data_IF_941228291622
#
_entry.id   IF_941228291622
#
_cell.length_a   1.000
_cell.length_b   1.000
_cell.length_c   1.000
_cell.angle_alpha   90.00
_cell.angle_beta   90.00
_cell.angle_gamma   90.00
#
_symmetry.space_group_name_H-M   'P 1'
#
loop_
_entity.id
_entity.type
_entity.pdbx_description
1 polymer ?
#
# COMPACT_ATOMS: atom_id res chain seq x y z
N UNK A 1 -6.06 14.95 2.83
CA UNK A 1 -5.48 13.42 3.64
C UNK A 1 -5.66 13.51 4.72
N UNK A 2 -6.31 12.99 5.88
CA UNK A 2 -5.80 13.63 7.35
C UNK A 2 -4.68 12.37 7.49
N UNK A 3 -3.96 12.66 8.84
CA UNK A 3 -2.66 11.82 9.60
C UNK A 3 -2.72 10.79 9.51
N UNK A 4 -3.83 10.09 9.86
CA UNK A 4 -4.11 8.66 10.03
C UNK A 4 -3.50 7.67 8.61
N UNK A 5 -4.27 8.23 7.37
CA UNK A 5 -4.65 8.13 6.31
C UNK A 5 -3.19 8.11 5.90
N UNK A 6 -2.70 9.14 5.51
CA UNK A 6 -0.79 9.74 5.35
C UNK A 6 -0.16 8.67 5.88
N UNK A 7 -0.10 8.43 7.53
CA UNK A 7 0.71 7.40 8.18
C UNK A 7 0.66 6.13 7.41
N UNK A 8 -0.74 5.57 7.53
CA UNK A 8 -0.86 4.07 7.06
C UNK A 8 0.05 4.01 5.33
N UNK A 9 -0.48 5.41 4.44
CA UNK A 9 -0.11 5.04 3.34
C UNK A 9 1.39 4.97 3.45
N UNK A 10 2.65 5.60 4.16
CA UNK A 10 3.68 5.59 4.20
C UNK A 10 4.36 4.49 5.16
N UNK A 11 3.56 3.59 5.71
CA UNK A 11 3.61 2.60 6.24
C UNK A 11 3.66 1.32 5.17
N UNK A 12 2.80 1.09 4.69
CA UNK A 12 2.84 0.69 3.36
C UNK A 12 3.65 0.72 2.29
N UNK A 13 3.95 1.97 2.14
CA UNK A 13 5.48 1.98 1.19
C UNK A 13 6.20 2.10 1.60
N UNK A 14 6.49 2.06 2.72
CA UNK A 14 7.79 1.44 3.58
C UNK A 14 8.59 -0.08 3.81
N UNK A 15 7.57 -0.34 3.44
CA UNK A 15 7.71 -2.30 3.56
C UNK A 15 8.96 -2.23 2.03
N UNK A 16 10.03 -3.24 2.39
CA UNK A 16 10.77 -3.35 0.95
C UNK A 16 10.07 -4.76 0.87
N UNK A 17 10.05 -4.70 -0.38
CA UNK A 17 9.85 -5.63 -1.69
C UNK A 17 10.10 -5.80 -2.65
N UNK A 18 10.18 -6.80 -3.73
CA UNK A 18 10.65 -7.36 -4.73
C UNK A 18 9.79 -8.42 -5.72
N UNK A 19 9.64 -8.26 -6.56
CA UNK A 19 9.49 -9.83 -7.20
C UNK A 19 10.15 -11.20 -6.80
N UNK A 20 9.70 -11.85 -6.82
CA UNK A 20 9.81 -12.89 -5.73
C UNK A 20 10.38 -12.97 -4.64
N UNK A 21 10.18 -11.66 -4.26
CA UNK A 21 10.51 -11.66 -2.81
C UNK A 21 10.08 -10.49 -1.98
N UNK A 22 8.38 -11.45 -1.62
CA UNK A 22 7.08 -10.22 -1.03
C UNK A 22 7.32 -10.71 0.24
N UNK A 23 7.68 -11.04 0.74
CA UNK A 23 8.05 -11.95 2.15
C UNK A 23 7.45 -10.82 3.07
N UNK A 24 8.27 -9.70 3.16
CA UNK A 24 7.94 -8.66 4.44
C UNK A 24 6.73 -8.00 3.63
N UNK A 25 6.03 -8.10 2.57
CA UNK A 25 4.69 -7.14 2.45
C UNK A 25 3.28 -8.32 3.18
N UNK A 26 3.75 -9.91 2.76
CA UNK A 26 2.84 -10.43 2.87
C UNK A 26 2.64 -10.93 4.44
N UNK A 27 3.93 -10.55 5.49
CA UNK A 27 3.89 -10.20 6.59
C UNK A 27 3.15 -8.81 7.42
N UNK A 28 3.90 -8.48 6.57
CA UNK A 28 2.66 -6.65 6.93
C UNK A 28 1.26 -7.12 6.77
N UNK A 29 0.79 -7.28 5.96
CA UNK A 29 -0.58 -7.66 5.43
C UNK A 29 -0.76 -8.38 6.75
N UNK A 30 -0.17 -9.38 7.05
CA UNK A 30 -0.97 -10.18 8.20
C UNK A 30 -1.00 -9.93 9.73
N UNK A 31 -0.02 -8.93 9.64
CA UNK A 31 -0.24 -8.46 10.98
C UNK A 31 -1.41 -6.91 10.76
N UNK A 32 -1.51 -6.57 10.15
CA UNK A 32 -2.76 -5.23 9.66
C UNK A 32 -4.17 -5.90 9.86
N UNK A 33 -4.10 -7.09 8.96
CA UNK A 33 -5.17 -7.83 8.86
C UNK A 33 -5.85 -8.59 10.20
N UNK A 34 -4.78 -9.03 11.02
CA UNK A 34 -5.24 -9.36 12.40
C UNK A 34 -5.40 -8.62 13.57
N UNK A 35 -5.33 -7.34 13.16
CA UNK A 35 -5.68 -6.37 13.82
C UNK A 35 -7.02 -5.74 13.97
N UNK A 36 -7.44 -5.98 12.05
CA UNK A 36 -8.50 -5.68 11.86
C UNK A 36 -9.51 -6.88 12.27
N UNK A 37 -10.88 -6.14 12.95
CA UNK A 37 -12.47 -6.75 13.29
C UNK A 37 -13.14 -7.33 12.41
N UNK A 38 -13.86 -8.61 12.70
CA UNK A 38 -14.21 -8.75 11.84
C UNK A 38 -13.68 -9.11 10.13
N UNK A 39 -12.62 -9.06 10.08
CA UNK A 39 -11.56 -9.73 8.76
C UNK A 39 -11.09 -11.22 9.01
N UNK A 40 -11.01 -12.24 8.01
CA UNK A 40 -10.90 -13.36 8.25
C UNK A 40 -9.97 -13.55 6.87
N UNK A 41 -8.52 -14.15 6.53
CA UNK A 41 -7.83 -14.13 5.27
C UNK A 41 -7.15 -15.47 5.51
N UNK A 42 -6.41 -15.46 4.58
CA UNK A 42 -5.33 -16.85 4.74
C UNK A 42 -4.82 -16.36 3.10
N UNK A 43 -3.19 -17.19 2.68
CA UNK A 43 -2.22 -16.91 1.88
C UNK A 43 -2.56 -18.72 1.14
N UNK A 44 -2.17 -18.30 0.39
CA UNK A 44 -1.99 -19.34 -0.68
C UNK A 44 -0.46 -20.18 -1.04
N UNK A 45 -0.19 -21.08 -1.39
CA UNK A 45 1.23 -21.28 -1.85
C UNK A 45 1.96 -20.60 -2.41
N UNK A 46 1.64 -19.36 -3.77
CA UNK A 46 1.98 -18.67 -4.27
C UNK A 46 2.08 -17.20 -3.58
N UNK A 47 1.48 -17.27 -2.13
CA UNK A 47 2.08 -15.86 -1.17
C UNK A 47 1.09 -14.82 -1.56
N UNK A 48 -0.18 -15.25 -2.24
CA UNK A 48 -1.23 -14.55 -2.38
C UNK A 48 -1.83 -14.32 -1.00
N UNK A 49 -2.63 -12.98 -0.78
CA UNK A 49 -3.48 -13.04 0.54
C UNK A 49 -4.91 -12.44 -0.07
N UNK A 50 -5.31 -13.15 0.33
CA UNK A 50 -7.24 -13.62 0.30
C UNK A 50 -7.19 -12.58 1.43
N UNK A 51 -8.21 -11.50 1.72
CA UNK A 51 -8.90 -11.34 2.99
C UNK A 51 -10.63 -11.14 2.43
N UNK A 52 -11.41 -11.01 3.61
CA UNK A 52 -13.08 -11.19 3.28
C UNK A 52 -13.01 -10.27 4.92
N UNK A 53 -14.30 -9.43 4.78
CA UNK A 53 -14.63 -8.78 6.24
C UNK A 53 -15.99 -9.06 5.56
N UNK A 54 -16.75 -9.49 7.05
CA UNK A 54 -18.28 -9.42 7.36
C UNK A 54 -18.21 -11.12 6.38
N UNK A 55 -19.86 -10.93 6.42
CA UNK A 55 -20.62 -12.22 6.13
C UNK A 55 -20.92 -12.39 4.36
N UNK A 56 -20.56 -12.91 3.51
CA UNK A 56 -20.46 -12.97 2.53
C UNK A 56 -21.42 -14.33 2.03
N UNK A 57 -22.83 -14.17 1.50
CA UNK A 57 -23.91 -15.07 1.08
C UNK A 57 -23.64 -15.34 -0.02
N UNK A 58 -23.73 -16.88 -0.01
CA UNK A 58 -24.06 -17.46 -1.96
C UNK A 58 -25.33 -16.78 -2.99
N UNK A 59 -24.61 -16.30 -4.16
CA UNK A 59 -25.17 -15.66 -5.21
C UNK A 59 -25.22 -14.26 -4.58
N UNK A 60 -24.50 -14.01 -4.20
CA UNK A 60 -24.81 -11.95 -4.07
C UNK A 60 -23.35 -11.76 -4.42
N UNK A 61 -23.18 -10.35 -5.17
CA UNK A 61 -21.99 -9.98 -5.03
C UNK A 61 -21.32 -8.89 -4.40
N UNK A 62 -20.38 -8.86 -4.26
CA UNK A 62 -19.61 -7.73 -3.39
C UNK A 62 -18.53 -7.17 -4.23
N UNK A 63 -17.99 -5.58 -3.82
CA UNK A 63 -16.80 -5.45 -4.29
C UNK A 63 -15.42 -6.14 -3.78
N UNK A 64 -14.58 -6.15 -4.66
CA UNK A 64 -13.77 -7.24 -4.73
C UNK A 64 -12.21 -5.89 -5.39
N UNK A 65 -11.31 -6.04 -4.40
CA UNK A 65 -10.12 -4.77 -4.70
C UNK A 65 -9.18 -5.99 -4.74
N UNK A 66 -8.12 -5.46 -5.89
CA UNK A 66 -7.26 -6.05 -5.80
C UNK A 66 -6.24 -5.13 -6.21
N UNK A 67 -4.88 -5.85 -5.88
CA UNK A 67 -3.16 -5.42 -5.71
C UNK A 67 -2.17 -6.05 -5.96
N UNK A 68 -1.31 -5.65 -6.32
CA UNK A 68 0.10 -6.40 -6.32
C UNK A 68 0.94 -6.16 -5.52
N UNK A 69 1.83 -7.26 -4.69
CA UNK A 69 2.75 -6.83 -3.90
C UNK A 69 3.88 -7.05 -3.81
N UNK A 70 4.36 -7.10 -5.40
CA UNK A 70 5.71 -7.24 -5.95
C UNK A 70 6.07 -5.65 -6.72
N UNK A 71 7.42 -5.40 -6.67
CA UNK A 71 7.99 -4.15 -7.12
C UNK A 71 9.01 -4.50 -7.48
N UNK A 72 9.69 -3.63 -8.69
CA UNK A 72 10.66 -3.99 -9.14
C UNK A 72 11.89 -2.62 -9.30
N UNK A 73 12.30 -2.37 -8.40
CA UNK A 73 13.13 -1.65 -7.61
C UNK A 73 13.78 -2.59 -7.21
N UNK A 74 15.47 -2.34 -6.79
CA UNK A 74 16.46 -3.19 -5.94
C UNK A 74 15.83 -3.50 -4.67
N UNK A 75 15.77 -4.62 -4.25
CA UNK A 75 15.34 -4.80 -2.30
C UNK A 75 16.53 -3.67 -1.87
N UNK A 76 16.28 -3.23 -0.99
CA UNK A 76 16.73 -2.53 0.63
C UNK A 76 16.22 -3.53 1.67
N UNK A 77 17.50 -2.51 3.03
CA UNK A 77 16.92 -3.42 4.34
C UNK A 77 15.68 -2.59 4.95
N UNK A 78 15.43 -1.44 4.25
CA UNK A 78 14.88 -0.63 5.08
C UNK A 78 14.79 0.57 3.76
N UNK A 79 13.47 1.07 3.91
CA UNK A 79 12.63 2.06 3.27
C UNK A 79 12.56 3.33 3.78
N UNK A 80 12.99 4.74 3.78
CA UNK A 80 12.66 5.77 4.69
C UNK A 80 12.02 6.59 3.82
N UNK A 81 10.61 6.98 4.31
CA UNK A 81 9.64 7.43 3.15
C UNK A 81 9.15 8.60 3.73
N UNK A 82 10.27 9.67 2.87
CA UNK A 82 10.17 11.05 3.07
C UNK A 82 9.01 11.95 2.67
N UNK A 83 8.33 12.83 3.54
CA UNK A 83 7.62 14.24 2.49
C UNK A 83 8.07 14.71 2.10
N UNK A 84 8.07 15.77 0.60
CA UNK A 84 8.62 16.51 0.47
C UNK A 84 7.63 17.49 -0.34
N UNK A 85 7.24 18.92 -0.15
CA UNK A 85 6.33 19.40 -0.56
C UNK A 85 6.40 19.91 -2.16
N UNK A 86 5.61 19.70 -3.10
CA UNK A 86 5.72 20.19 -4.77
C UNK A 86 4.84 21.66 -4.68
N UNK A 87 5.74 22.41 -5.14
CA UNK A 87 5.31 23.86 -6.02
C UNK A 87 5.56 23.32 -7.48
N UNK A 88 6.38 22.62 -7.61
CA UNK A 88 6.86 22.60 -9.17
C UNK A 88 5.90 22.15 -10.10
N UNK A 89 5.52 22.28 -11.43
CA UNK A 89 5.17 21.60 -13.04
C UNK A 89 5.54 20.33 -12.38
N UNK A 90 5.27 19.07 -12.69
CA UNK A 90 5.72 17.57 -13.01
C UNK A 90 6.66 17.69 -13.65
N UNK A 91 7.29 16.63 -14.50
CA UNK A 91 8.42 16.31 -14.84
C UNK A 91 7.45 16.63 -16.46
N UNK A 92 6.34 16.22 -17.05
CA UNK A 92 5.67 16.66 -18.19
C UNK A 92 5.38 17.77 -18.67
N UNK A 93 5.52 18.69 -17.61
CA UNK A 93 5.18 20.01 -17.54
C UNK A 93 3.51 20.90 -17.30
N UNK A 94 2.90 19.59 -16.60
CA UNK A 94 1.80 19.96 -15.85
C UNK A 94 1.50 20.59 -14.32
N UNK A 95 0.72 21.80 -14.80
CA UNK A 95 0.87 23.18 -13.59
C UNK A 95 -0.59 22.62 -12.77
N UNK A 96 -0.72 21.94 -11.37
CA UNK A 96 -1.95 22.28 -10.90
C UNK A 96 -2.49 23.26 -10.21
N UNK A 97 -2.22 23.91 -11.05
CA UNK A 97 -2.72 25.74 -10.58
C UNK A 97 -1.48 25.71 -8.83
N UNK A 98 -2.04 26.93 -7.90
CA UNK A 98 -1.25 27.76 -7.23
C UNK A 98 -1.01 26.23 -5.78
N UNK A 99 -1.94 25.04 -5.92
CA UNK A 99 -2.45 23.91 -5.03
C UNK A 99 -0.57 23.53 -4.31
N UNK A 100 -0.36 23.57 -3.16
CA UNK A 100 0.76 22.34 -3.05
C UNK A 100 0.39 20.57 -2.40
N UNK A 101 1.14 20.38 -3.53
CA UNK A 101 1.38 18.81 -3.29
C UNK A 101 1.91 18.54 -2.56
N UNK A 102 1.64 17.25 -2.05
CA UNK A 102 2.72 16.26 -1.15
C UNK A 102 3.56 15.20 -2.07
N UNK A 103 4.36 15.04 -1.73
CA UNK A 103 5.14 14.55 -2.58
C UNK A 103 5.71 12.98 -1.37
N UNK A 104 5.66 11.65 -1.57
CA UNK A 104 6.36 10.98 -1.09
C UNK A 104 8.18 10.25 -2.05
N UNK A 105 8.67 10.37 -0.88
CA UNK A 105 10.18 9.89 -1.68
C UNK A 105 10.80 8.84 -0.69
N UNK A 106 11.40 7.70 -1.35
CA UNK A 106 12.31 7.15 -0.84
C UNK A 106 13.53 6.47 -0.46
N UNK A 107 14.33 7.06 0.88
CA UNK A 107 15.79 6.69 0.77
C UNK A 107 15.65 5.42 1.66
N UNK A 108 16.97 5.16 1.76
CA UNK A 108 17.36 4.11 2.43
C UNK A 108 18.14 4.67 4.05
N UNK A 109 18.47 4.24 5.04
CA UNK A 109 18.92 4.99 6.40
C UNK A 109 20.27 5.87 5.98
N UNK A 110 21.17 5.78 4.82
CA UNK A 110 22.38 6.25 4.79
C UNK A 110 22.05 7.07 3.70
N UNK A 111 20.77 7.45 2.94
CA UNK A 111 20.02 8.95 2.85
C UNK A 111 20.36 9.01 1.09
N UNK A 112 20.66 7.85 0.39
CA UNK A 112 20.67 7.34 -0.71
C UNK A 112 19.32 7.18 -1.24
N UNK A 113 18.73 7.80 -2.52
CA UNK A 113 17.70 7.48 -3.05
C UNK A 113 17.20 5.97 -3.56
N UNK A 114 16.11 5.60 -3.05
CA UNK A 114 15.82 4.20 -3.58
C UNK A 114 13.84 4.34 -4.14
N UNK A 115 13.55 2.75 -4.67
CA UNK A 115 12.21 3.10 -4.77
C UNK A 115 11.50 3.15 -3.68
N UNK A 116 9.81 3.41 -3.75
CA UNK A 116 9.22 3.63 -3.02
C UNK A 116 7.66 1.67 -3.48
N UNK A 117 8.17 1.91 -4.51
CA UNK A 117 7.21 0.89 -5.38
C UNK A 117 5.75 1.09 -5.07
N UNK A 118 5.31 2.71 -5.54
CA UNK A 118 4.24 2.97 -5.50
C UNK A 118 3.14 2.30 -6.26
N UNK A 119 3.60 1.60 -7.51
CA UNK A 119 3.09 0.47 -8.33
C UNK A 119 3.40 -0.54 -7.61
N UNK A 120 2.90 -1.94 -7.08
CA UNK A 120 1.09 -1.10 -6.55
C UNK A 120 1.14 -1.21 -5.10
N UNK A 121 2.21 -1.05 -4.52
CA UNK A 121 2.06 -0.55 -2.75
C UNK A 121 0.46 0.55 -2.47
N UNK A 122 0.47 1.42 -3.41
CA UNK A 122 -0.85 2.09 -3.54
C UNK A 122 -2.53 1.61 -3.65
N UNK A 123 -1.75 0.56 -4.32
CA UNK A 123 -3.57 -0.50 -4.78
C UNK A 123 -3.60 -1.54 -3.44
N UNK A 124 -2.50 -1.83 -2.56
CA UNK A 124 -2.05 -2.66 -1.51
C UNK A 124 -2.88 -1.62 -0.57
N UNK A 125 -2.67 -0.16 -0.35
CA UNK A 125 -3.01 0.85 1.03
C UNK A 125 -4.64 1.02 0.40
N UNK A 126 -4.90 1.18 -0.73
CA UNK A 126 -6.28 1.33 -1.17
C UNK A 126 -7.06 0.21 -0.60
N UNK A 127 -6.91 -1.06 -1.10
CA UNK A 127 -7.67 -2.12 -0.86
C UNK A 127 -7.54 -2.41 0.97
N UNK A 128 -6.21 -1.63 1.71
CA UNK A 128 -6.69 -1.93 3.35
C UNK A 128 -7.67 -0.90 3.56
N UNK A 129 -7.83 0.69 2.80
CA UNK A 129 -8.46 1.64 3.43
C UNK A 129 -10.38 0.93 2.63
N UNK A 130 -10.57 0.28 2.12
CA UNK A 130 -11.28 -0.46 1.50
C UNK A 130 -11.61 -1.13 2.25
N UNK A 131 -11.05 -2.51 2.32
CA UNK A 131 -11.34 -3.09 3.70
C UNK A 131 -11.90 -2.72 5.01
N UNK A 132 -11.57 -1.72 5.54
CA UNK A 132 -11.74 -0.80 7.24
C UNK A 132 -12.96 -0.04 6.45
N UNK A 133 -13.24 0.11 5.05
CA UNK A 133 -14.67 1.53 5.17
C UNK A 133 -16.10 0.52 4.69
N UNK A 134 -15.57 -0.85 4.01
CA UNK A 134 -16.86 -1.63 4.09
C UNK A 134 -16.80 -2.54 5.01
N UNK A 135 -18.21 -2.81 5.54
CA UNK A 135 -18.81 -4.09 6.05
C UNK A 135 -18.87 -5.72 4.89
N UNK A 136 -18.91 -5.39 4.05
CA UNK A 136 -19.15 -6.63 3.57
C UNK A 136 -18.56 -6.33 2.16
N UNK A 137 -17.05 -7.01 2.48
CA UNK A 137 -15.84 -7.57 0.92
C UNK A 137 -15.16 -8.29 1.22
N UNK A 138 -14.75 -8.20 -0.31
CA UNK A 138 -13.35 -9.44 -0.47
C UNK A 138 -12.25 -8.65 -1.34
#
# INVERSE_FOLDING_TARGET
>A
MDNTRLNRLKEVLSVPTKTYQEENMVQYLRDVLDAMPDVEYYTDDLKNVYATKGTLNEGEYYPMFIAHTDTVHQLVDKIVVQEESLVKPDTFGHTYGDEEFLSLKGYTPNGSSTGIGGDDKCGVYLALEMLDAYDNVK
#
